data_IF_699701600796
#
_entry.id   IF_699701600796
#
_cell.length_a   1.000
_cell.length_b   1.000
_cell.length_c   1.000
_cell.angle_alpha   90.00
_cell.angle_beta   90.00
_cell.angle_gamma   90.00
#
_symmetry.space_group_name_H-M   'P 1'
#
loop_
_entity.id
_entity.type
_entity.pdbx_description
1 polymer ?
#
# COMPACT_ATOMS: atom_id res chain seq x y z
N UNK A 1 -8.59 11.51 -21.66
CA UNK A 1 -6.43 11.68 -22.95
C UNK A 1 -5.92 12.25 -21.76
N UNK A 2 -5.97 13.13 -21.15
CA UNK A 2 -4.75 13.84 -20.35
C UNK A 2 -4.35 12.68 -19.39
N UNK A 3 -5.14 12.11 -18.87
CA UNK A 3 -4.19 11.27 -17.59
C UNK A 3 -3.71 10.49 -18.19
N UNK A 4 -3.68 10.01 -19.42
CA UNK A 4 -2.45 8.76 -19.62
C UNK A 4 -0.88 8.75 -19.98
N UNK A 5 -0.67 10.45 -20.22
CA UNK A 5 0.34 11.17 -20.20
C UNK A 5 1.08 11.11 -18.88
N UNK A 6 0.38 11.52 -17.45
CA UNK A 6 0.93 11.61 -16.43
C UNK A 6 2.17 9.77 -15.82
N UNK A 7 0.76 9.02 -15.98
CA UNK A 7 1.62 7.99 -15.93
C UNK A 7 2.70 7.34 -16.64
N UNK A 8 3.05 7.62 -17.85
CA UNK A 8 4.45 7.47 -18.46
C UNK A 8 5.38 8.25 -17.68
N UNK A 9 5.04 9.53 -17.15
CA UNK A 9 6.24 9.99 -16.93
C UNK A 9 6.81 10.02 -15.25
N UNK A 10 5.62 9.51 -14.74
CA UNK A 10 6.21 8.94 -12.89
C UNK A 10 6.63 7.17 -13.04
N UNK A 11 6.59 6.55 -14.35
CA UNK A 11 7.02 5.39 -14.58
C UNK A 11 8.66 5.81 -15.37
N UNK A 12 8.81 6.99 -15.85
CA UNK A 12 9.94 7.06 -16.60
C UNK A 12 10.92 7.65 -15.57
N UNK A 13 10.86 8.19 -14.12
CA UNK A 13 11.31 8.81 -13.21
C UNK A 13 11.57 7.53 -12.13
N UNK A 14 10.92 6.55 -12.12
CA UNK A 14 10.56 5.74 -11.07
C UNK A 14 12.07 4.16 -11.77
N UNK A 15 11.53 3.92 -13.03
CA UNK A 15 13.00 3.05 -13.42
C UNK A 15 14.20 3.20 -13.41
N UNK A 16 14.64 4.51 -14.08
CA UNK A 16 16.53 4.32 -13.26
C UNK A 16 16.89 4.47 -12.12
N UNK A 17 15.73 4.14 -10.83
CA UNK A 17 16.16 4.04 -10.01
C UNK A 17 15.77 2.76 -9.39
N UNK A 18 15.48 2.03 -10.42
CA UNK A 18 15.60 0.18 -10.06
C UNK A 18 16.68 -0.48 -11.12
N UNK A 19 16.89 0.25 -11.79
CA UNK A 19 18.12 -0.18 -12.82
C UNK A 19 19.58 -0.11 -12.32
N UNK A 20 19.48 0.92 -11.29
CA UNK A 20 20.96 0.50 -10.12
C UNK A 20 21.05 -0.87 -9.39
N UNK A 21 19.66 -1.32 -9.33
CA UNK A 21 19.57 -2.44 -8.92
C UNK A 21 19.74 -4.16 -9.29
N UNK A 22 20.26 -4.13 -10.20
CA UNK A 22 20.66 -5.18 -11.16
C UNK A 22 22.23 -5.69 -11.45
N UNK A 23 22.96 -5.50 -10.17
CA UNK A 23 24.14 -6.59 -10.52
C UNK A 23 24.55 -6.49 -9.37
N UNK A 24 23.48 -7.66 -8.21
CA UNK A 24 24.29 -8.54 -7.58
C UNK A 24 24.16 -10.06 -7.57
N UNK A 25 24.95 -10.62 -8.86
CA UNK A 25 25.15 -12.21 -8.89
C UNK A 25 25.70 -12.23 -7.61
N UNK A 26 25.62 -13.74 -7.22
CA UNK A 26 25.97 -14.66 -6.20
C UNK A 26 27.33 -14.97 -6.02
N UNK A 27 27.86 -13.88 -5.83
CA UNK A 27 29.56 -13.87 -5.37
C UNK A 27 29.68 -14.05 -4.28
N UNK A 28 29.86 -15.72 -3.96
CA UNK A 28 30.92 -16.04 -2.99
C UNK A 28 32.15 -15.74 -2.80
N UNK A 29 32.30 -14.01 -2.39
CA UNK A 29 33.59 -13.71 -2.42
C UNK A 29 33.48 -13.48 -0.93
N UNK A 30 34.79 -14.03 -0.39
CA UNK A 30 34.97 -13.62 0.91
C UNK A 30 34.87 -11.97 1.22
N UNK A 31 33.27 -11.74 2.05
CA UNK A 31 33.10 -10.51 2.37
C UNK A 31 33.33 -10.50 3.93
N UNK A 32 34.80 -9.62 4.05
CA UNK A 32 34.99 -9.49 5.76
C UNK A 32 34.25 -9.04 6.01
N UNK A 33 34.00 -9.60 7.52
CA UNK A 33 32.66 -9.10 8.15
C UNK A 33 32.25 -7.70 8.08
N UNK A 34 33.35 -6.67 8.51
CA UNK A 34 33.50 -5.35 8.34
C UNK A 34 32.63 -5.00 7.17
N UNK A 35 32.65 -5.00 6.14
CA UNK A 35 32.07 -4.91 5.09
C UNK A 35 30.32 -5.32 5.19
N UNK A 36 30.11 -6.73 5.63
CA UNK A 36 29.09 -6.63 5.72
C UNK A 36 28.06 -5.89 6.75
N UNK A 37 28.78 -5.35 7.97
CA UNK A 37 28.15 -4.46 9.45
C UNK A 37 28.29 -3.30 8.03
N UNK A 38 29.01 -2.58 7.15
CA UNK A 38 28.80 -1.43 6.53
C UNK A 38 27.38 -1.19 5.96
N UNK A 39 27.48 -2.22 4.82
CA UNK A 39 26.18 -2.53 4.34
C UNK A 39 24.85 -2.65 5.27
N UNK A 40 24.80 -3.55 6.39
CA UNK A 40 23.91 -3.26 6.83
C UNK A 40 23.51 -2.09 8.00
N UNK A 41 24.28 -1.29 8.66
CA UNK A 41 23.99 -0.23 8.74
C UNK A 41 23.36 0.90 7.06
N UNK A 42 24.30 0.83 6.32
CA UNK A 42 23.58 1.67 5.20
C UNK A 42 22.06 1.05 4.97
N UNK A 43 21.91 0.05 5.03
CA UNK A 43 20.57 -0.58 4.80
C UNK A 43 19.30 -0.12 6.04
N UNK A 44 20.09 -0.06 7.28
CA UNK A 44 18.91 0.69 8.62
C UNK A 44 19.07 1.99 8.51
N UNK A 45 19.72 2.93 7.77
CA UNK A 45 19.76 4.51 7.48
C UNK A 45 18.52 4.74 6.03
N UNK A 46 18.80 3.87 5.59
CA UNK A 46 17.21 4.12 4.44
C UNK A 46 16.26 3.65 4.76
N UNK A 47 16.10 2.27 5.95
CA UNK A 47 14.72 1.79 6.18
C UNK A 47 14.24 3.17 6.93
N UNK A 48 15.15 3.80 7.90
CA UNK A 48 14.67 4.94 8.74
C UNK A 48 13.93 5.86 7.92
N UNK A 49 14.65 6.21 6.60
CA UNK A 49 14.38 7.48 6.07
C UNK A 49 13.14 7.10 5.56
N UNK A 50 12.46 5.73 4.84
CA UNK A 50 12.01 5.19 4.33
C UNK A 50 10.32 5.23 5.28
N UNK A 51 10.92 4.83 6.36
CA UNK A 51 9.87 4.76 7.49
C UNK A 51 9.42 6.46 7.86
N UNK A 52 10.28 7.32 7.75
CA UNK A 52 9.80 8.87 7.82
C UNK A 52 9.25 9.25 7.18
N UNK A 53 8.97 8.85 5.86
CA UNK A 53 8.80 9.18 4.34
C UNK A 53 7.26 8.67 4.61
N UNK A 54 6.66 7.56 4.92
CA UNK A 54 5.56 6.60 5.26
C UNK A 54 4.96 7.42 5.97
N UNK A 55 5.14 7.98 7.12
CA UNK A 55 4.86 8.80 8.30
C UNK A 55 4.55 10.10 7.75
N UNK A 56 5.15 10.75 6.87
CA UNK A 56 4.90 12.18 6.31
C UNK A 56 3.43 12.20 5.33
N UNK A 57 3.64 11.02 4.68
CA UNK A 57 3.08 10.62 3.11
C UNK A 57 1.34 9.86 3.59
N UNK A 58 1.08 9.44 4.80
CA UNK A 58 0.06 8.99 5.44
C UNK A 58 -0.82 9.98 5.10
N UNK A 59 -0.62 11.39 6.31
CA UNK A 59 -1.76 12.40 6.21
C UNK A 59 -2.07 13.10 5.08
N UNK A 60 -0.83 13.14 4.03
CA UNK A 60 -1.31 14.06 2.36
C UNK A 60 -1.97 13.30 2.03
N UNK A 61 -1.94 11.87 2.25
CA UNK A 61 -2.58 10.89 1.36
C UNK A 61 -4.09 10.65 1.64
N UNK A 62 -4.47 10.82 3.01
CA UNK A 62 -5.43 11.37 3.78
C UNK A 62 -6.46 12.59 3.19
N UNK A 63 -5.81 13.79 3.35
CA UNK A 63 -6.24 15.33 2.86
C UNK A 63 -6.24 14.58 1.55
N UNK A 64 -5.72 14.40 0.56
CA UNK A 64 -5.97 13.83 -1.13
C UNK A 64 -7.00 13.39 -1.45
N UNK A 65 -7.27 11.99 -0.43
CA UNK A 65 -8.26 11.17 -0.82
C UNK A 65 -9.55 11.89 -0.11
N UNK A 66 -10.05 12.45 0.62
CA UNK A 66 -10.81 12.83 0.96
C UNK A 66 -11.16 14.20 0.39
N UNK A 67 -10.49 14.72 -0.40
CA UNK A 67 -10.46 16.14 -0.99
C UNK A 67 -11.35 15.63 -2.40
N UNK A 68 -10.38 14.31 -3.00
CA UNK A 68 -10.88 13.56 -4.30
C UNK A 68 -12.55 12.69 -4.15
N UNK A 69 -12.80 12.83 -2.89
CA UNK A 69 -14.23 11.94 -2.55
C UNK A 69 -15.12 13.13 -2.22
N UNK A 70 -14.43 14.41 -1.72
CA UNK A 70 -15.66 15.81 -1.58
C UNK A 70 -15.79 15.90 -2.57
N UNK A 71 -14.91 16.46 -4.40
CA UNK A 71 -15.47 16.27 -5.17
C UNK A 71 -16.08 15.41 -5.97
N UNK A 72 -15.70 13.85 -5.95
CA UNK A 72 -16.81 12.74 -6.24
C UNK A 72 -18.44 12.92 -5.89
N UNK A 73 -18.35 13.40 -4.35
CA UNK A 73 -19.91 13.51 -3.86
C UNK A 73 -20.72 14.35 -4.69
N UNK A 74 -19.84 15.58 -4.80
CA UNK A 74 -20.60 17.19 -5.52
C UNK A 74 -20.89 16.66 -7.30
N UNK A 75 -20.09 15.99 -7.79
CA UNK A 75 -20.55 15.63 -8.91
C UNK A 75 -21.72 14.35 -8.96
N UNK A 76 -21.53 14.01 -8.00
CA UNK A 76 -22.42 12.53 -8.39
C UNK A 76 -23.57 13.12 -7.83
N UNK A 77 -24.26 14.12 -6.96
CA UNK A 77 -25.13 15.26 -6.52
C UNK A 77 -25.98 15.90 -7.18
N UNK A 78 -24.31 16.25 -8.04
CA UNK A 78 -24.92 17.57 -9.53
C UNK A 78 -25.52 16.81 -10.72
N UNK A 79 -25.22 15.47 -10.96
CA UNK A 79 -25.66 14.95 -12.10
C UNK A 79 -27.09 13.99 -11.59
N UNK A 80 -27.21 13.74 -10.58
CA UNK A 80 -28.22 13.26 -9.61
C UNK A 80 -29.54 14.29 -9.30
N UNK A 81 -29.35 15.56 -9.19
CA UNK A 81 -29.60 16.88 -9.42
C UNK A 81 -30.36 17.01 -10.94
N UNK A 82 -29.36 16.88 -11.96
CA UNK A 82 -29.85 17.16 -12.72
C UNK A 82 -30.59 16.42 -14.34
N UNK A 83 -30.75 15.02 -13.54
CA UNK A 83 -31.38 13.67 -13.95
C UNK A 83 -33.05 14.11 -12.91
N UNK A 84 -32.80 14.75 -12.13
CA UNK A 84 -34.47 15.36 -11.26
C UNK A 84 -34.66 16.22 -11.80
N UNK A 85 -33.80 17.43 -12.06
CA UNK A 85 -34.70 18.35 -12.67
C UNK A 85 -35.59 18.13 -14.34
N UNK A 86 -34.78 16.98 -15.32
CA UNK A 86 -35.05 16.32 -16.04
C UNK A 86 -36.96 15.69 -15.96
N UNK A 87 -36.85 14.84 -15.18
CA UNK A 87 -37.64 13.95 -15.18
C UNK A 87 -38.93 15.18 -14.18
N UNK A 88 -39.13 16.08 -13.76
CA UNK A 88 -39.66 17.47 -13.06
C UNK A 88 -40.17 18.16 -14.49
N UNK A 89 -39.34 18.63 -15.28
CA UNK A 89 -39.34 19.22 -16.56
C UNK A 89 -40.61 18.51 -17.64
N UNK A 90 -39.85 17.25 -17.37
CA UNK A 90 -40.84 15.92 -18.25
C UNK A 90 -42.21 15.40 -17.91
N UNK A 91 -42.39 15.30 -16.62
CA UNK A 91 -43.57 15.76 -16.08
C UNK A 91 -44.72 16.88 -16.60
N UNK A 92 -43.48 17.84 -16.16
CA UNK A 92 -44.70 18.94 -16.40
C UNK A 92 -45.20 19.13 -17.87
N UNK A 93 -44.19 18.65 -18.60
CA UNK A 93 -44.72 18.55 -20.13
C UNK A 93 -45.73 17.61 -20.71
N UNK A 94 -45.76 16.42 -19.73
CA UNK A 94 -46.63 15.44 -20.20
C UNK A 94 -48.07 16.09 -19.05
N UNK A 95 -48.29 17.01 -18.61
CA UNK A 95 -49.51 17.65 -17.67
C UNK A 95 -49.41 18.49 -18.13
N UNK A 96 -48.65 19.67 -18.95
CA UNK A 96 -48.94 20.81 -19.71
C UNK A 96 -49.28 21.98 -19.20
N UNK A 97 -49.56 23.14 -19.38
CA UNK A 97 -49.71 24.38 -18.66
C UNK A 97 -51.32 23.94 -17.15
N UNK A 98 -51.73 22.93 -17.44
CA UNK A 98 -53.52 23.35 -16.21
C UNK A 98 -52.90 22.44 -15.01
N UNK A 99 -51.76 23.50 -14.18
CA UNK A 99 -51.20 23.32 -13.32
C UNK A 99 -52.44 24.39 -12.24
N UNK A 100 -53.58 23.77 -12.57
CA UNK A 100 -54.72 24.34 -11.52
C UNK A 100 -54.33 23.71 -10.11
N UNK A 101 -54.59 24.67 -9.07
CA UNK A 101 -54.47 23.90 -7.75
C UNK A 101 -54.87 23.21 -7.14
N UNK A 102 -56.45 22.40 -7.81
CA UNK A 102 -57.39 21.39 -8.14
C UNK A 102 -57.09 20.01 -8.77
N UNK A 103 -55.69 20.32 -9.56
CA UNK A 103 -55.01 19.27 -10.46
C UNK A 103 -55.15 18.33 -9.46
N UNK A 104 -55.52 17.35 -10.23
CA UNK A 104 -55.96 15.67 -9.83
C UNK A 104 -55.01 14.80 -10.88
N UNK A 105 -53.97 14.03 -10.95
CA UNK A 105 -53.57 13.00 -12.03
C UNK A 105 -54.93 11.93 -12.55
N UNK A 106 -56.10 11.68 -12.17
CA UNK A 106 -57.16 11.48 -12.85
C UNK A 106 -57.72 12.09 -13.68
N UNK A 107 -57.72 13.84 -13.73
CA UNK A 107 -58.22 14.44 -14.58
C UNK A 107 -57.39 14.16 -16.30
N UNK A 108 -56.17 13.64 -16.20
CA UNK A 108 -55.60 13.43 -17.60
C UNK A 108 -55.68 12.14 -18.30
N UNK A 109 -55.50 12.46 -19.51
CA UNK A 109 -55.96 11.38 -20.57
C UNK A 109 -55.01 10.06 -20.09
N UNK A 110 -54.98 9.14 -19.92
CA UNK A 110 -54.28 7.78 -19.69
C UNK A 110 -53.14 7.64 -20.27
N UNK A 111 -52.76 8.35 -21.39
CA UNK A 111 -51.46 8.07 -22.24
C UNK A 111 -50.63 9.47 -21.39
N UNK A 112 -51.00 10.97 -21.11
CA UNK A 112 -50.60 11.52 -20.54
C UNK A 112 -50.11 10.89 -19.11
N UNK A 113 -51.03 10.50 -18.03
CA UNK A 113 -50.65 9.69 -16.77
C UNK A 113 -49.21 8.77 -17.08
N UNK A 114 -49.48 7.74 -17.75
CA UNK A 114 -48.54 6.68 -18.50
C UNK A 114 -46.81 7.53 -18.52
N UNK A 115 -47.35 8.52 -19.62
CA UNK A 115 -46.11 9.75 -19.96
C UNK A 115 -45.51 10.25 -18.64
N UNK A 116 -46.36 10.87 -17.50
CA UNK A 116 -45.81 11.55 -16.18
C UNK A 116 -45.03 10.44 -15.92
N UNK A 117 -46.09 9.43 -15.52
CA UNK A 117 -45.09 8.12 -14.51
C UNK A 117 -44.01 7.58 -15.03
N UNK A 118 -43.92 7.52 -16.13
CA UNK A 118 -42.58 6.98 -17.16
C UNK A 118 -41.25 8.11 -16.31
N UNK A 119 -41.47 9.53 -16.71
CA UNK A 119 -40.95 10.71 -16.23
C UNK A 119 -40.25 10.23 -14.79
N UNK A 120 -41.85 10.10 -14.48
CA UNK A 120 -41.11 10.17 -13.02
C UNK A 120 -40.06 8.75 -12.67
N UNK A 121 -40.46 7.68 -12.89
CA UNK A 121 -39.97 6.53 -12.55
C UNK A 121 -38.61 6.65 -13.16
N UNK A 122 -38.25 7.11 -14.31
CA UNK A 122 -36.96 7.58 -14.83
C UNK A 122 -35.80 8.21 -14.00
N UNK A 123 -37.14 9.32 -13.46
CA UNK A 123 -35.99 10.33 -12.49
C UNK A 123 -35.15 9.82 -11.16
N UNK A 124 -36.31 8.75 -10.76
CA UNK A 124 -35.92 8.35 -9.36
C UNK A 124 -35.43 6.90 -9.61
N UNK A 125 -35.41 6.46 -10.80
CA UNK A 125 -34.57 5.33 -11.02
C UNK A 125 -32.71 6.05 -11.29
N UNK A 126 -33.37 6.69 -12.31
CA UNK A 126 -31.55 7.26 -12.57
C UNK A 126 -31.03 8.43 -11.43
N UNK A 127 -31.88 8.94 -10.20
CA UNK A 127 -31.59 9.75 -9.17
C UNK A 127 -30.78 8.75 -7.93
N UNK A 128 -32.27 7.58 -7.94
CA UNK A 128 -31.65 6.85 -7.03
C UNK A 128 -30.12 6.65 -6.49
N UNK A 129 -29.37 5.74 -7.45
CA UNK A 129 -27.94 5.01 -7.67
C UNK A 129 -27.16 6.82 -7.09
N UNK A 130 -26.94 7.75 -7.98
CA UNK A 130 -26.15 8.68 -7.33
C UNK A 130 -26.07 9.24 -5.76
N UNK A 131 -27.60 9.37 -5.15
CA UNK A 131 -27.60 9.48 -3.96
C UNK A 131 -27.53 8.62 -2.97
N UNK A 132 -27.41 7.61 -3.62
CA UNK A 132 -26.90 6.03 -2.23
C UNK A 132 -25.85 5.87 -2.08
N UNK A 133 -24.89 6.00 -3.43
CA UNK A 133 -23.42 6.13 -3.48
C UNK A 133 -22.90 7.08 -2.96
N UNK A 134 -23.24 8.03 -2.43
CA UNK A 134 -22.39 8.98 -1.40
C UNK A 134 -21.86 8.52 -0.92
N UNK A 135 -20.23 8.53 -0.85
CA UNK A 135 -19.55 8.38 0.17
C UNK A 135 -19.04 8.71 1.28
N UNK A 136 -19.01 8.30 2.53
CA UNK A 136 -18.52 9.15 3.49
C UNK A 136 -17.21 10.14 2.95
N UNK A 137 -17.05 11.61 3.32
CA UNK A 137 -15.55 12.19 2.76
C UNK A 137 -14.17 12.04 4.26
N UNK A 138 -14.66 11.82 5.10
CA UNK A 138 -13.70 11.48 6.03
C UNK A 138 -13.41 9.87 6.18
N UNK A 139 -11.91 9.75 6.09
CA UNK A 139 -11.37 8.71 6.15
C UNK A 139 -10.80 8.02 7.73
N UNK A 140 -11.42 7.04 8.32
CA UNK A 140 -11.06 6.56 9.58
C UNK A 140 -9.69 6.05 10.22
N UNK A 141 -8.75 6.08 9.40
CA UNK A 141 -7.31 5.38 9.46
C UNK A 141 -6.74 6.65 10.44
N UNK A 142 -5.74 6.38 10.59
CA UNK A 142 -4.35 7.20 10.44
C UNK A 142 -3.03 6.89 10.69
N UNK A 143 -2.30 7.91 11.18
CA UNK A 143 -0.36 7.42 11.43
C UNK A 143 -0.46 6.51 12.73
N UNK A 144 -1.57 6.52 13.69
CA UNK A 144 -1.43 6.12 14.70
C UNK A 144 -1.85 4.12 14.67
N UNK A 145 -2.72 4.01 13.66
CA UNK A 145 -3.08 2.31 13.46
C UNK A 145 -2.27 2.12 12.16
N UNK A 146 -1.27 2.87 11.98
CA UNK A 146 -0.16 2.44 11.34
C UNK A 146 1.39 2.11 12.11
N UNK A 147 1.64 3.37 12.94
CA UNK A 147 2.62 2.79 14.47
C UNK A 147 2.34 1.82 15.31
N UNK A 148 1.12 1.60 15.47
CA UNK A 148 0.50 0.64 16.52
C UNK A 148 0.84 -0.74 15.38
N UNK A 149 0.46 -1.03 14.26
CA UNK A 149 0.80 -1.92 13.68
C UNK A 149 2.17 -2.33 13.35
N UNK A 150 3.38 -1.18 13.10
CA UNK A 150 4.63 -1.33 12.80
C UNK A 150 5.13 -2.05 14.31
N UNK A 151 4.56 -1.13 15.62
CA UNK A 151 5.20 -1.67 17.14
C UNK A 151 5.24 -3.21 17.09
N UNK A 152 3.76 -3.69 16.21
CA UNK A 152 3.32 -5.23 17.03
C UNK A 152 4.78 -6.03 16.40
N UNK A 153 4.96 -5.43 14.87
CA UNK A 153 6.21 -6.40 14.06
C UNK A 153 7.88 -6.09 14.56
N UNK A 154 7.95 -5.20 15.60
CA UNK A 154 9.34 -4.40 15.89
C UNK A 154 10.43 -5.38 15.83
N UNK A 155 10.21 -6.62 16.72
CA UNK A 155 11.27 -8.05 16.34
C UNK A 155 11.67 -8.24 14.74
N UNK A 156 10.95 -7.96 14.27
CA UNK A 156 11.47 -8.09 12.69
C UNK A 156 12.61 -7.40 12.09
N UNK A 157 11.90 -5.81 12.76
CA UNK A 157 12.52 -4.30 12.21
C UNK A 157 13.88 -3.81 13.17
N UNK A 158 13.38 -4.31 14.25
CA UNK A 158 14.67 -4.33 15.56
C UNK A 158 15.73 -5.03 15.40
N UNK A 159 16.78 -5.04 14.67
CA UNK A 159 17.74 -5.83 14.63
C UNK A 159 19.28 -5.94 15.74
N UNK A 160 18.93 -4.71 16.25
CA UNK A 160 20.02 -4.18 17.43
C UNK A 160 19.38 -4.84 18.82
N UNK A 161 17.75 -5.08 19.09
CA UNK A 161 17.27 -5.99 20.15
C UNK A 161 17.43 -7.30 19.65
N UNK A 162 17.19 -7.51 18.42
CA UNK A 162 16.52 -9.32 18.22
C UNK A 162 17.72 -9.75 18.08
N UNK A 163 18.99 -9.21 17.86
CA UNK A 163 20.68 -9.79 17.51
C UNK A 163 21.47 -9.63 18.12
N UNK A 164 21.28 -8.76 18.93
CA UNK A 164 22.74 -7.68 19.60
C UNK A 164 23.61 -7.01 18.96
N UNK A 165 23.60 -5.73 19.90
CA UNK A 165 25.18 -5.00 18.93
C UNK A 165 25.95 -5.32 18.67
N UNK A 166 26.49 -6.92 18.70
CA UNK A 166 27.69 -7.33 17.95
C UNK A 166 27.08 -8.35 16.89
N UNK A 167 26.20 -9.14 16.87
CA UNK A 167 25.75 -10.17 16.10
C UNK A 167 26.18 -11.24 16.96
N UNK A 168 26.92 -11.32 17.76
CA UNK A 168 27.11 -12.23 18.67
C UNK A 168 25.86 -12.83 19.95
N UNK A 169 24.55 -12.41 19.56
CA UNK A 169 23.21 -12.58 20.17
C UNK A 169 23.27 -14.46 19.54
N UNK A 170 23.41 -14.91 21.18
CA UNK A 170 22.40 -16.10 21.11
C UNK A 170 20.91 -16.46 20.85
N UNK A 171 20.45 -15.54 19.70
CA UNK A 171 19.10 -15.36 19.04
C UNK A 171 19.25 -16.99 18.51
N UNK A 172 17.98 -18.14 19.29
CA UNK A 172 17.79 -18.93 18.11
C UNK A 172 16.77 -18.85 17.28
N UNK A 173 16.85 -17.49 16.98
CA UNK A 173 15.75 -16.81 16.03
C UNK A 173 16.55 -16.82 14.26
N UNK A 174 16.03 -17.65 13.84
CA UNK A 174 16.64 -18.29 12.63
C UNK A 174 16.09 -17.14 11.29
N UNK A 175 17.09 -15.92 10.86
CA UNK A 175 16.83 -15.04 9.66
C UNK A 175 15.85 -15.63 8.66
N UNK A 176 15.82 -17.18 8.32
CA UNK A 176 14.68 -17.43 7.48
C UNK A 176 13.56 -17.04 7.46
N UNK A 177 13.73 -17.56 8.75
CA UNK A 177 12.42 -17.71 9.74
C UNK A 177 11.19 -16.31 9.96
N UNK A 178 12.45 -15.35 10.12
CA UNK A 178 12.02 -13.88 10.47
C UNK A 178 11.38 -13.16 9.11
N UNK A 179 11.67 -13.49 7.96
CA UNK A 179 11.69 -13.05 6.09
C UNK A 179 9.81 -13.74 6.17
N UNK A 180 9.72 -14.67 6.38
CA UNK A 180 8.35 -14.57 6.57
C UNK A 180 7.46 -13.81 7.52
N UNK A 181 8.30 -13.12 8.14
CA UNK A 181 7.03 -12.19 9.52
C UNK A 181 7.38 -10.59 8.80
N UNK A 182 7.97 -10.62 7.99
CA UNK A 182 7.97 -9.55 7.23
C UNK A 182 7.03 -9.21 6.29
N UNK A 183 7.22 -10.37 5.63
CA UNK A 183 5.74 -10.89 4.86
C UNK A 183 4.05 -10.20 5.32
N UNK A 184 4.36 -11.11 7.09
CA UNK A 184 2.95 -10.77 7.21
C UNK A 184 2.68 -9.48 7.78
N UNK A 185 4.40 -8.65 8.50
CA UNK A 185 4.28 -7.24 8.84
C UNK A 185 3.77 -5.83 7.68
N UNK A 186 3.95 -6.40 6.31
CA UNK A 186 3.71 -6.20 5.12
C UNK A 186 2.07 -5.65 5.09
N UNK A 187 1.62 -7.05 5.31
CA UNK A 187 0.36 -7.22 5.38
C UNK A 187 -0.17 -6.58 6.45
N UNK A 188 -0.22 -6.24 7.42
CA UNK A 188 -0.69 -5.42 8.86
C UNK A 188 -0.84 -4.10 8.81
N UNK A 189 0.82 -3.96 7.96
CA UNK A 189 0.75 -2.20 7.92
C UNK A 189 -0.16 -2.05 6.64
N UNK A 190 0.00 -2.36 5.64
CA UNK A 190 -1.22 -2.46 4.92
C UNK A 190 -2.30 -2.21 5.11
N UNK A 191 -3.15 -2.88 5.82
CA UNK A 191 -4.44 -3.32 6.51
C UNK A 191 -4.74 -2.08 7.40
N UNK A 192 -3.67 -1.75 8.18
CA UNK A 192 -4.16 -0.53 9.30
C UNK A 192 -4.32 0.62 8.71
N UNK A 193 -4.03 0.35 7.87
CA UNK A 193 -3.86 2.06 6.40
C UNK A 193 -4.61 1.49 5.08
N UNK A 194 -5.81 0.86 5.22
CA UNK A 194 -6.52 -0.07 4.01
C UNK A 194 -7.53 1.40 3.17
N UNK A 195 -7.84 2.15 4.41
CA UNK A 195 -8.65 3.22 3.81
C UNK A 195 -7.76 4.49 2.49
N UNK A 196 -6.63 4.15 2.44
CA UNK A 196 -5.52 4.87 1.53
C UNK A 196 -5.37 3.73 0.54
N UNK A 197 -4.81 2.44 1.19
CA UNK A 197 -4.11 1.45 0.26
C UNK A 197 -5.57 0.94 -0.81
N UNK A 198 -6.65 0.80 -1.08
CA UNK A 198 -7.86 0.74 -1.35
C UNK A 198 -7.65 1.59 -2.63
N UNK A 199 -7.54 2.62 -2.27
CA UNK A 199 -7.50 4.02 -3.36
C UNK A 199 -6.34 4.07 -4.89
N UNK A 200 -4.82 3.43 -4.22
CA UNK A 200 -4.18 3.22 -4.87
C UNK A 200 -4.64 3.11 -6.68
N UNK A 201 -6.06 2.76 -7.32
CA UNK A 201 -6.36 2.86 -8.10
C UNK A 201 -6.48 3.88 -8.88
N UNK A 202 -6.99 4.93 -8.02
CA UNK A 202 -7.32 6.23 -8.63
C UNK A 202 -7.20 7.65 -8.09
N UNK A 203 -5.81 6.82 -7.00
CA UNK A 203 -5.18 8.36 -6.23
C UNK A 203 -3.90 8.09 -5.92
N UNK A 204 -3.13 8.91 -6.09
CA UNK A 204 -1.58 9.38 -6.80
C UNK A 204 -0.94 9.30 -5.45
N UNK A 205 -1.38 10.08 -4.12
CA UNK A 205 -0.81 10.13 -2.92
C UNK A 205 -0.91 8.69 -2.45
N UNK A 206 -2.12 7.92 -2.23
CA UNK A 206 -2.02 6.44 -1.70
C UNK A 206 -1.56 5.54 -2.78
N UNK A 207 -0.67 5.54 -3.83
CA UNK A 207 -0.02 4.61 -4.78
C UNK A 207 1.58 4.75 -3.91
N UNK A 208 1.78 6.35 -3.86
CA UNK A 208 3.22 6.55 -3.00
C UNK A 208 3.28 5.52 -1.98
N UNK A 209 2.52 6.17 -0.78
CA UNK A 209 2.23 5.35 0.46
C UNK A 209 2.36 3.96 0.58
N UNK A 210 1.79 3.17 -0.88
CA UNK A 210 1.50 1.60 -1.03
C UNK A 210 3.07 1.11 -1.18
N UNK A 211 3.97 1.83 -2.05
CA UNK A 211 4.87 1.63 -2.56
C UNK A 211 6.01 1.63 -1.68
N UNK A 212 6.44 2.70 -0.74
CA UNK A 212 6.60 3.13 0.51
C UNK A 212 6.56 1.50 1.14
N UNK A 213 5.55 1.40 1.70
CA UNK A 213 5.77 -0.01 2.42
C UNK A 213 6.02 -1.20 1.73
N UNK A 214 5.77 -1.05 0.25
CA UNK A 214 6.91 -2.41 -0.13
C UNK A 214 7.84 -2.21 -0.21
N UNK A 215 8.31 -1.14 -0.72
CA UNK A 215 10.03 -0.94 -0.27
C UNK A 215 10.75 -0.96 0.94
N UNK A 216 10.33 -0.62 2.23
CA UNK A 216 10.16 -0.77 3.37
C UNK A 216 10.34 -2.07 4.11
N UNK A 217 9.29 -3.10 3.77
CA UNK A 217 9.43 -4.09 3.82
C UNK A 217 10.24 -5.39 2.74
N UNK A 218 10.89 -4.78 1.26
CA UNK A 218 11.65 -5.46 0.65
C UNK A 218 13.33 -5.21 1.65
N UNK A 219 13.63 -3.74 1.98
CA UNK A 219 14.59 -3.77 2.87
C UNK A 219 14.94 -3.99 3.93
N UNK A 220 14.14 -4.42 4.83
CA UNK A 220 13.92 -5.31 5.87
C UNK A 220 14.51 -7.11 5.28
N UNK A 221 13.74 -7.40 4.31
CA UNK A 221 14.25 -8.76 3.89
C UNK A 221 15.72 -8.71 3.49
N UNK A 222 16.19 -7.78 2.70
CA UNK A 222 17.03 -7.44 2.33
C UNK A 222 18.34 -7.97 3.69
N UNK A 223 18.07 -6.93 4.63
CA UNK A 223 18.42 -6.72 5.81
C UNK A 223 19.18 -8.11 6.54
N UNK A 224 17.85 -8.86 6.92
CA UNK A 224 18.03 -10.22 7.20
C UNK A 224 18.64 -11.26 6.51
N UNK A 225 18.32 -10.96 4.97
CA UNK A 225 19.68 -11.83 4.52
C UNK A 225 20.83 -11.46 4.85
N UNK A 226 21.31 -10.36 5.05
CA UNK A 226 22.80 -9.52 5.54
C UNK A 226 22.57 -10.00 6.86
N UNK A 227 21.94 -10.02 7.85
CA UNK A 227 22.33 -10.79 8.90
C UNK A 227 22.79 -12.19 9.33
N UNK A 228 21.77 -12.82 8.12
CA UNK A 228 22.29 -14.27 7.97
C UNK A 228 23.72 -14.93 7.19
N UNK A 229 24.04 -13.61 6.77
CA UNK A 229 25.47 -13.84 5.91
C UNK A 229 26.87 -13.31 7.47
N UNK A 230 26.38 -12.40 8.35
CA UNK A 230 27.27 -11.98 9.37
C UNK A 230 27.28 -13.17 10.03
N UNK A 231 25.83 -13.91 10.36
CA UNK A 231 25.85 -14.84 11.71
C UNK A 231 26.71 -16.23 10.82
N UNK A 232 26.73 -16.87 9.98
CA UNK A 232 27.75 -17.52 9.41
C UNK A 232 29.08 -17.44 9.06
N UNK A 233 29.11 -16.19 9.03
CA UNK A 233 30.55 -15.56 8.77
C UNK A 233 31.56 -15.91 10.14
N UNK A 234 30.95 -15.25 11.33
CA UNK A 234 31.24 -15.57 12.77
C UNK A 234 31.07 -16.72 13.17
N UNK A 235 30.80 -17.35 13.20
CA UNK A 235 30.46 -19.21 13.35
C UNK A 235 31.80 -20.16 12.45
N UNK A 236 31.92 -19.11 11.81
CA UNK A 236 33.46 -20.22 11.40
C UNK A 236 34.31 -19.40 11.88
N UNK A 237 34.48 -18.35 12.11
CA UNK A 237 35.72 -17.74 12.74
C UNK A 237 35.88 -18.43 14.16
N UNK A 238 35.15 -19.01 14.92
CA UNK A 238 35.26 -19.84 16.38
C UNK A 238 35.86 -21.42 16.13
N UNK A 239 35.78 -21.96 14.59
CA UNK A 239 36.23 -22.68 14.56
C UNK A 239 37.57 -22.97 13.44
N UNK A 240 38.77 -22.42 14.06
CA UNK A 240 39.82 -22.68 13.46
C UNK A 240 39.73 -24.33 13.99
N UNK A 241 39.69 -25.10 13.16
CA UNK A 241 40.22 -26.79 13.25
C UNK A 241 41.52 -26.53 13.30
N UNK A 242 42.31 -27.00 14.24
CA UNK A 242 43.41 -27.10 14.46
C UNK A 242 43.85 -28.63 13.94
N UNK A 243 44.33 -28.45 12.52
CA UNK A 243 44.91 -29.65 11.49
C UNK A 243 46.05 -29.53 12.12
N UNK A 244 46.10 -30.33 13.48
CA UNK A 244 47.37 -31.12 14.16
C UNK A 244 48.06 -32.02 13.52
N UNK A 245 49.28 -32.60 13.62
CA UNK A 245 49.67 -33.55 12.87
C UNK A 245 48.77 -34.74 13.10
N UNK A 246 49.05 -35.62 11.90
CA UNK A 246 49.27 -37.29 12.44
C UNK A 246 49.07 -37.87 10.67
N UNK A 247 50.57 -37.57 9.97
CA UNK A 247 50.74 -38.93 8.97
C UNK A 247 51.30 -39.58 9.90
N UNK A 248 50.66 -40.62 10.23
CA UNK A 248 50.86 -42.07 10.80
C UNK A 248 50.92 -43.23 9.34
N UNK A 249 52.75 -42.96 8.71
CA UNK A 249 53.00 -44.17 7.61
C UNK A 249 53.17 -45.50 9.01
N UNK A 250 51.90 -46.01 8.99
CA UNK A 250 52.12 -47.44 8.81
C UNK A 250 51.51 -48.18 7.26
N UNK A 251 52.34 -49.62 7.40
CA UNK A 251 52.09 -50.31 6.31
C UNK A 251 52.51 -50.06 5.05
N UNK A 252 53.31 -51.36 4.13
CA UNK A 252 53.31 -52.08 4.09
C UNK A 252 54.89 -53.08 3.45
N UNK A 253 54.85 -54.50 4.07
CA UNK A 253 56.14 -54.82 3.19
C UNK A 253 55.66 -55.84 2.59
N UNK A 254 55.74 -55.95 1.26
CA UNK A 254 55.72 -57.59 0.77
C UNK A 254 56.87 -57.38 -0.59
#
# INVERSE_FOLDING_TARGET
SRMKYLYCLVLACIIPLIQSETVFTHRSSRYNAQSLHSAASSIDERMQGILGQIRSTIPSSISSIESDIAVLNIRKAFIGTMNLFGALFGIRGAIGDNLSPDFTLKQLSFGDQLNALSQAMYGFGYVGPFYLELEEARLDCGLSDFDNALREYAYVTDFSTTYGHSYTGSSDTDPHLLTYYVIKMKHALKRSIYCITSRKGSNQEAVITNSLIDLYAKLATERLSLTDGILSTSNNVENPTYQGASQSQYFFNK
#
